data_IF_631636845720
#
_entry.id   IF_631636845720
#
_cell.length_a   1.000
_cell.length_b   1.000
_cell.length_c   1.000
_cell.angle_alpha   90.00
_cell.angle_beta   90.00
_cell.angle_gamma   90.00
#
_symmetry.space_group_name_H-M   'P 1'
#
loop_
_entity.id
_entity.type
_entity.pdbx_description
1 polymer ?
#
# COMPACT_ATOMS: atom_id res chain seq x y z
N UNK A 1 26.52 -31.70 -11.60
CA UNK A 1 27.04 -32.75 -12.63
C UNK A 1 26.20 -33.66 -13.13
N UNK A 2 25.20 -34.51 -12.61
CA UNK A 2 24.23 -35.50 -13.42
C UNK A 2 23.58 -35.26 -14.95
N UNK A 3 23.25 -33.92 -14.93
CA UNK A 3 22.55 -32.92 -15.76
C UNK A 3 24.12 -33.01 -17.28
N UNK A 4 24.82 -32.43 -16.73
CA UNK A 4 26.19 -32.07 -17.92
C UNK A 4 26.32 -33.81 -18.20
N UNK A 5 26.24 -34.65 -17.81
CA UNK A 5 26.60 -35.97 -17.82
C UNK A 5 25.72 -36.61 -18.75
N UNK A 6 24.51 -36.42 -18.97
CA UNK A 6 23.49 -36.95 -19.33
C UNK A 6 23.11 -36.02 -20.64
N UNK A 7 23.99 -34.81 -20.94
CA UNK A 7 23.79 -33.56 -22.48
C UNK A 7 24.88 -34.38 -23.11
N UNK A 8 26.15 -35.23 -22.21
CA UNK A 8 27.38 -35.38 -23.01
C UNK A 8 27.30 -36.56 -23.82
N UNK A 9 25.96 -37.31 -22.98
CA UNK A 9 25.87 -39.25 -23.08
C UNK A 9 24.88 -38.86 -24.51
N UNK A 10 24.19 -38.52 -24.90
CA UNK A 10 23.05 -38.01 -26.07
C UNK A 10 21.30 -38.11 -25.87
N UNK A 11 21.67 -38.58 -24.33
CA UNK A 11 20.14 -38.45 -23.53
C UNK A 11 19.64 -37.34 -23.11
N UNK A 12 18.10 -37.42 -23.25
CA UNK A 12 17.46 -35.99 -23.25
C UNK A 12 16.93 -35.89 -21.65
N UNK A 13 18.00 -35.08 -21.09
CA UNK A 13 18.02 -34.47 -20.11
C UNK A 13 17.25 -32.90 -19.51
N UNK A 14 16.27 -32.30 -19.41
CA UNK A 14 15.13 -31.30 -19.94
C UNK A 14 14.72 -30.79 -20.67
N UNK A 15 13.54 -30.56 -20.23
CA UNK A 15 12.50 -29.85 -21.24
C UNK A 15 13.01 -28.36 -21.53
N UNK A 16 12.81 -28.16 -23.02
CA UNK A 16 12.91 -26.88 -23.43
C UNK A 16 12.05 -25.78 -22.56
N UNK A 17 12.67 -25.21 -21.34
CA UNK A 17 12.28 -24.13 -20.78
C UNK A 17 12.01 -23.10 -21.46
N UNK A 18 10.96 -23.15 -22.17
CA UNK A 18 10.11 -21.85 -22.88
C UNK A 18 9.83 -20.87 -21.69
N UNK A 19 11.01 -19.43 -21.62
CA UNK A 19 10.20 -18.29 -21.06
C UNK A 19 9.07 -18.26 -21.60
N UNK A 20 8.36 -18.29 -20.54
CA UNK A 20 6.93 -17.92 -20.13
C UNK A 20 6.85 -16.62 -21.22
N UNK A 21 5.87 -16.14 -22.25
CA UNK A 21 5.72 -14.94 -22.67
C UNK A 21 5.50 -13.79 -21.37
N UNK A 22 6.10 -12.90 -22.04
CA UNK A 22 6.14 -11.33 -20.98
C UNK A 22 5.02 -11.64 -20.10
N UNK A 23 4.48 -11.76 -18.87
CA UNK A 23 3.22 -11.68 -18.47
C UNK A 23 2.65 -9.67 -18.58
N UNK A 24 1.96 -9.39 -19.09
CA UNK A 24 1.64 -8.19 -19.56
C UNK A 24 0.46 -7.82 -17.94
N UNK A 25 1.27 -7.26 -17.36
CA UNK A 25 0.97 -6.59 -16.31
C UNK A 25 0.22 -5.53 -16.67
N UNK A 26 -1.38 -5.39 -16.67
CA UNK A 26 -2.28 -3.99 -16.59
C UNK A 26 -2.99 -3.33 -15.32
N UNK A 27 -2.21 -1.87 -15.18
CA UNK A 27 -2.71 -0.96 -14.55
C UNK A 27 -3.20 0.00 -15.25
N UNK A 28 -4.73 0.12 -14.76
CA UNK A 28 -5.46 1.34 -15.10
C UNK A 28 -5.11 2.42 -14.74
N UNK A 29 -4.40 3.36 -15.22
CA UNK A 29 -4.08 4.80 -15.23
C UNK A 29 -5.15 5.81 -15.67
N UNK A 30 -6.28 5.30 -16.07
CA UNK A 30 -7.70 5.86 -16.27
C UNK A 30 -8.61 5.90 -15.18
N UNK A 31 -9.16 6.80 -14.48
CA UNK A 31 -10.11 6.80 -13.64
C UNK A 31 -11.22 6.19 -14.56
N UNK A 32 -11.81 4.75 -14.44
CA UNK A 32 -13.21 4.55 -14.21
C UNK A 32 -14.50 5.03 -13.90
N UNK A 33 -14.27 6.07 -13.05
CA UNK A 33 -15.42 6.44 -12.62
C UNK A 33 -15.88 7.91 -13.55
N UNK A 34 -17.25 7.40 -14.11
CA UNK A 34 -17.92 8.80 -15.22
C UNK A 34 -17.89 9.91 -13.85
N UNK A 35 -17.71 9.62 -12.79
CA UNK A 35 -17.92 10.76 -11.89
C UNK A 35 -16.91 11.77 -11.76
N UNK A 36 -15.83 11.37 -12.37
CA UNK A 36 -14.25 12.07 -12.23
C UNK A 36 -14.35 12.47 -13.62
N UNK A 37 -15.36 12.51 -14.53
CA UNK A 37 -15.28 13.23 -15.75
C UNK A 37 -15.00 14.72 -15.59
N UNK A 38 -14.23 15.45 -16.23
CA UNK A 38 -13.89 16.87 -16.20
C UNK A 38 -13.91 17.61 -14.21
N UNK A 39 -13.31 16.57 -13.81
CA UNK A 39 -12.54 16.89 -12.53
C UNK A 39 -11.10 17.00 -12.75
N UNK A 40 -10.18 17.76 -13.31
CA UNK A 40 -8.61 17.58 -13.36
C UNK A 40 -8.10 17.31 -12.41
N UNK A 41 -8.32 17.89 -11.27
CA UNK A 41 -7.41 18.01 -9.72
C UNK A 41 -7.66 16.46 -9.70
N UNK A 42 -8.80 16.01 -9.51
CA UNK A 42 -9.18 14.30 -8.94
C UNK A 42 -8.61 13.00 -9.95
N UNK A 43 -8.40 13.83 -11.24
CA UNK A 43 -8.10 12.49 -12.49
C UNK A 43 -6.57 12.89 -12.15
N UNK A 44 -5.92 13.96 -12.02
CA UNK A 44 -4.56 14.29 -11.84
C UNK A 44 -4.04 13.14 -10.45
N UNK A 45 -4.48 13.66 -9.36
CA UNK A 45 -4.64 12.53 -8.20
C UNK A 45 -4.55 11.09 -8.41
N UNK A 46 -5.73 10.38 -9.08
CA UNK A 46 -5.78 8.96 -9.19
C UNK A 46 -4.41 8.97 -9.83
N UNK A 47 -4.45 9.86 -10.99
CA UNK A 47 -3.08 8.95 -11.97
C UNK A 47 -1.67 9.18 -11.27
N UNK A 48 -1.67 9.85 -10.34
CA UNK A 48 -0.29 10.12 -9.42
C UNK A 48 -0.70 8.50 -8.17
N UNK A 49 -2.03 8.35 -7.68
CA UNK A 49 -2.36 7.01 -6.99
C UNK A 49 -1.57 5.69 -7.67
N UNK A 50 -2.15 5.04 -9.14
CA UNK A 50 -1.82 4.36 -9.96
C UNK A 50 -0.78 4.29 -10.21
N UNK A 51 0.07 5.49 -10.39
CA UNK A 51 1.62 5.70 -10.97
C UNK A 51 2.60 4.76 -9.46
N UNK A 52 2.09 5.63 -8.58
CA UNK A 52 3.07 4.47 -7.32
C UNK A 52 2.87 3.27 -7.74
N UNK A 53 1.52 2.87 -7.72
CA UNK A 53 1.23 1.63 -8.46
C UNK A 53 2.94 0.86 -9.22
N UNK A 54 2.88 0.90 -10.34
CA UNK A 54 3.59 0.71 -11.30
C UNK A 54 5.22 0.53 -10.78
N UNK A 55 5.55 1.20 -9.98
CA UNK A 55 6.43 1.06 -9.34
C UNK A 55 6.52 -0.13 -8.31
N UNK A 56 5.32 -0.33 -7.39
CA UNK A 56 5.17 -1.48 -5.92
C UNK A 56 4.51 -2.81 -7.37
N UNK A 57 3.99 -2.66 -8.64
CA UNK A 57 4.26 -3.96 -9.40
C UNK A 57 5.27 -4.17 -9.91
N UNK A 58 6.50 -3.68 -9.96
CA UNK A 58 7.78 -4.08 -10.66
C UNK A 58 8.58 -4.43 -9.64
N UNK A 59 7.91 -4.64 -8.74
CA UNK A 59 8.79 -4.77 -7.02
C UNK A 59 8.35 -5.92 -6.54
N UNK A 60 6.84 -6.43 -7.08
CA UNK A 60 5.87 -7.48 -5.80
C UNK A 60 6.14 -8.49 -6.96
N UNK A 61 5.41 -9.61 -6.11
CA UNK A 61 5.30 -10.97 -7.13
C UNK A 61 4.18 -11.02 -8.09
N UNK A 62 4.13 -9.82 -8.71
CA UNK A 62 2.42 -9.53 -9.22
C UNK A 62 1.82 -10.79 -10.08
N UNK A 63 2.78 -11.43 -10.78
CA UNK A 63 2.61 -12.12 -12.05
C UNK A 63 2.51 -13.56 -11.04
N UNK A 64 2.44 -13.90 -10.17
CA UNK A 64 2.26 -14.83 -9.12
C UNK A 64 0.45 -15.19 -8.36
N UNK A 65 -0.04 -15.90 -8.05
CA UNK A 65 -0.75 -15.84 -7.30
C UNK A 65 -1.20 -14.86 -6.21
N UNK A 66 -2.27 -14.45 -6.30
CA UNK A 66 -2.55 -13.33 -5.08
C UNK A 66 -2.63 -13.74 -3.80
N UNK A 67 -1.72 -12.94 -3.03
CA UNK A 67 -1.22 -13.45 -1.56
C UNK A 67 -0.86 -12.16 -1.10
N UNK A 68 -0.97 -12.18 0.19
CA UNK A 68 -0.77 -11.33 0.95
C UNK A 68 0.82 -11.06 1.46
N UNK A 69 1.60 -11.99 0.96
CA UNK A 69 3.22 -12.07 1.40
C UNK A 69 3.83 -11.59 -0.19
N UNK A 70 3.12 -11.64 -1.05
CA UNK A 70 3.38 -10.79 -2.37
C UNK A 70 2.82 -9.55 -3.10
N UNK A 71 2.28 -8.83 -2.06
CA UNK A 71 1.94 -7.57 -1.81
C UNK A 71 0.72 -7.39 -2.94
N UNK A 72 0.04 -8.16 -3.04
CA UNK A 72 -0.92 -7.77 -4.30
C UNK A 72 -2.53 -6.84 -3.88
N UNK A 73 -2.55 -7.72 -2.37
CA UNK A 73 -3.79 -7.78 -1.35
C UNK A 73 -3.45 -7.19 0.29
N UNK A 74 -2.40 -5.77 0.14
CA UNK A 74 -2.17 -5.37 1.73
C UNK A 74 -2.63 -3.84 1.94
N UNK A 75 -2.66 -3.31 2.78
CA UNK A 75 -2.85 -1.69 3.64
C UNK A 75 -1.74 -1.25 2.63
N UNK A 76 -0.65 -2.15 2.57
CA UNK A 76 0.84 -1.43 1.71
C UNK A 76 0.77 -0.97 0.80
N UNK A 77 -0.18 -1.24 0.09
CA UNK A 77 -0.10 -1.01 -1.77
C UNK A 77 -1.27 0.11 -1.66
N UNK A 78 -1.91 -0.19 -1.30
CA UNK A 78 -3.08 1.27 -1.60
C UNK A 78 -3.09 2.15 -0.53
N UNK A 79 -2.83 2.13 0.50
CA UNK A 79 -2.24 2.96 1.53
C UNK A 79 -1.32 3.63 1.64
N UNK A 80 -0.17 3.41 0.92
CA UNK A 80 1.27 3.95 0.71
C UNK A 80 0.85 4.69 -0.63
N UNK A 81 0.22 4.11 -1.52
CA UNK A 81 -0.33 4.95 -2.62
C UNK A 81 -1.08 6.15 -2.48
N UNK A 82 -2.00 6.27 -1.92
CA UNK A 82 -3.00 7.26 -1.15
C UNK A 82 -2.10 8.04 -0.38
N UNK A 83 -1.22 7.59 0.59
CA UNK A 83 -0.39 8.90 1.04
C UNK A 83 0.76 9.53 0.06
N UNK A 84 0.88 8.81 -0.53
CA UNK A 84 2.12 9.08 -1.66
C UNK A 84 1.80 10.29 -2.72
N UNK A 85 0.37 9.86 -3.43
CA UNK A 85 -0.31 10.57 -4.34
C UNK A 85 -0.83 11.80 -3.42
N UNK A 86 -1.46 11.80 -1.99
CA UNK A 86 -1.52 13.09 -1.16
C UNK A 86 -0.57 14.22 -0.73
N UNK A 87 0.80 13.48 -0.91
CA UNK A 87 2.11 14.15 -0.43
C UNK A 87 2.76 15.12 -1.79
N UNK A 88 2.27 14.17 -3.39
CA UNK A 88 2.20 14.57 -3.99
C UNK A 88 1.72 15.66 -4.83
N UNK A 89 0.55 16.11 -4.48
CA UNK A 89 -0.51 16.96 -4.70
C UNK A 89 -0.12 18.08 -3.64
N UNK A 90 0.43 18.01 -2.13
CA UNK A 90 0.90 19.33 -1.20
C UNK A 90 1.74 19.64 -2.43
N UNK A 91 2.82 19.06 -2.58
CA UNK A 91 3.75 19.33 -3.30
C UNK A 91 3.71 20.66 -4.54
N UNK A 92 2.64 20.10 -5.31
CA UNK A 92 1.86 20.90 -6.38
C UNK A 92 1.05 22.05 -5.68
N UNK A 93 1.11 22.29 -4.22
CA UNK A 93 0.36 23.27 -3.59
C UNK A 93 -1.02 23.32 -3.98
N UNK A 94 -1.92 21.69 -4.33
CA UNK A 94 -3.44 21.58 -4.72
C UNK A 94 -3.88 21.66 -3.26
N UNK A 95 -3.48 20.64 -2.19
CA UNK A 95 -3.54 20.66 -1.22
C UNK A 95 -3.10 21.03 0.10
N UNK A 96 -3.37 20.75 1.62
CA UNK A 96 -2.16 20.94 2.46
C UNK A 96 -2.69 19.12 3.19
N UNK A 97 -1.35 18.57 3.46
CA UNK A 97 -1.29 17.16 3.46
C UNK A 97 -2.12 17.06 4.70
N UNK A 98 -1.94 17.50 6.03
CA UNK A 98 -2.39 17.59 7.40
C UNK A 98 -3.45 17.79 7.77
N UNK A 99 -3.91 18.56 6.91
CA UNK A 99 -5.61 18.82 6.88
C UNK A 99 -6.49 17.47 5.67
N UNK A 100 -5.89 17.16 4.50
CA UNK A 100 -6.20 15.65 4.16
C UNK A 100 -6.47 15.02 4.79
N UNK A 101 -5.06 14.43 5.73
CA UNK A 101 -5.04 13.17 6.49
C UNK A 101 -6.35 13.23 8.04
N UNK A 102 -6.16 14.78 8.20
CA UNK A 102 -7.73 14.67 9.15
C UNK A 102 -8.77 14.55 8.34
N UNK A 103 -9.18 14.87 7.45
CA UNK A 103 -10.71 14.84 6.46
C UNK A 103 -10.63 13.23 5.93
N UNK A 104 -9.73 12.58 5.78
CA UNK A 104 -10.12 11.17 5.76
C UNK A 104 -10.56 10.58 7.35
N UNK A 105 -10.14 10.95 8.30
CA UNK A 105 -10.90 10.49 9.76
C UNK A 105 -12.05 11.18 9.91
N UNK A 106 -12.64 12.19 9.64
CA UNK A 106 -13.69 12.93 9.97
C UNK A 106 -15.04 12.38 8.96
N UNK A 107 -14.31 12.47 7.86
CA UNK A 107 -15.37 12.80 6.67
C UNK A 107 -14.74 11.07 5.21
N UNK A 108 -13.48 10.90 5.15
CA UNK A 108 -13.29 10.15 4.18
C UNK A 108 -12.73 10.91 2.91
N UNK A 109 -12.72 12.02 3.14
CA UNK A 109 -11.99 13.18 2.13
C UNK A 109 -12.56 12.42 0.47
N UNK A 110 -11.95 12.76 -0.15
CA UNK A 110 -11.78 12.51 -1.54
C UNK A 110 -12.52 11.19 -2.22
N UNK A 111 -11.75 10.28 -1.36
CA UNK A 111 -12.12 9.08 -0.80
C UNK A 111 -13.52 8.01 -1.35
N UNK A 112 -14.26 8.44 -0.15
CA UNK A 112 -15.49 8.02 0.49
C UNK A 112 -15.94 8.12 1.72
N UNK A 113 -17.50 7.59 1.90
CA UNK A 113 -18.06 7.85 2.99
C UNK A 113 -18.25 6.44 3.43
N UNK A 114 -18.36 6.03 4.90
CA UNK A 114 -17.89 7.00 6.39
C UNK A 114 -16.71 7.23 6.08
N UNK A 115 -16.19 8.32 7.17
CA UNK A 115 -14.43 8.66 7.40
C UNK A 115 -14.46 7.46 8.08
N UNK A 116 -12.89 7.41 8.80
CA UNK A 116 -12.29 5.90 9.79
C UNK A 116 -12.66 6.05 10.65
N UNK A 117 -13.09 7.44 11.93
CA UNK A 117 -14.30 7.44 13.24
C UNK A 117 -15.12 6.91 12.74
N UNK A 118 -16.06 7.10 12.22
CA UNK A 118 -17.66 6.90 11.96
C UNK A 118 -17.21 4.93 11.34
N UNK A 119 -16.46 4.62 11.03
CA UNK A 119 -16.37 3.33 10.40
C UNK A 119 -15.70 2.30 11.64
N UNK A 120 -14.71 3.19 12.36
CA UNK A 120 -14.15 2.60 13.53
C UNK A 120 -15.18 2.41 14.75
N UNK A 121 -15.99 3.44 15.13
CA UNK A 121 -17.01 3.10 15.70
C UNK A 121 -17.81 2.13 15.38
N UNK A 122 -18.13 1.84 14.16
CA UNK A 122 -19.45 0.80 13.84
C UNK A 122 -19.01 -0.10 13.92
N UNK A 123 -17.75 -0.53 14.04
CA UNK A 123 -17.05 -1.68 13.74
C UNK A 123 -15.73 -1.84 14.90
N UNK A 124 -15.92 -2.06 16.12
CA UNK A 124 -15.04 -1.95 16.91
C UNK A 124 -13.85 -2.95 16.84
N UNK A 125 -14.26 -4.19 16.52
CA UNK A 125 -13.32 -5.35 16.07
C UNK A 125 -12.37 -5.22 15.08
N UNK A 126 -12.89 -4.40 14.11
CA UNK A 126 -11.94 -3.99 12.98
C UNK A 126 -10.41 -4.41 13.11
N UNK A 127 -9.62 -4.61 12.28
CA UNK A 127 -7.91 -4.71 12.61
C UNK A 127 -7.51 -4.69 11.04
N UNK A 128 -6.34 -3.74 10.96
CA UNK A 128 -5.51 -3.79 9.86
C UNK A 128 -4.84 -4.99 9.26
N UNK A 129 -4.55 -5.83 10.50
CA UNK A 129 -4.33 -6.82 9.96
C UNK A 129 -5.01 -8.21 9.00
N UNK A 130 -6.08 -7.64 9.31
CA UNK A 130 -7.35 -8.50 8.65
C UNK A 130 -7.64 -7.75 7.35
N UNK A 131 -6.61 -8.87 6.39
CA UNK A 131 -6.63 -8.18 5.12
C UNK A 131 -7.88 -9.07 4.28
N UNK A 132 -8.68 -9.56 5.24
CA UNK A 132 -9.99 -10.62 4.26
C UNK A 132 -11.01 -9.79 3.76
N UNK A 133 -11.26 -8.00 4.77
CA UNK A 133 -11.29 -6.92 4.39
C UNK A 133 -11.68 -6.50 3.13
N UNK A 134 -10.72 -7.20 2.03
CA UNK A 134 -10.82 -6.31 0.42
C UNK A 134 -11.89 -6.75 -0.25
N UNK A 135 -13.12 -7.98 -0.26
CA UNK A 135 -13.80 -8.34 -1.19
C UNK A 135 -15.21 -7.82 -0.83
N UNK A 136 -15.21 -7.26 0.05
CA UNK A 136 -17.23 -7.13 0.37
C UNK A 136 -17.48 -5.43 0.96
N UNK A 137 -18.45 -4.83 0.35
CA UNK A 137 -18.88 -3.68 1.07
C UNK A 137 -17.93 -1.89 0.75
N UNK A 138 -18.36 -1.34 2.03
CA UNK A 138 -17.56 0.07 1.84
C UNK A 138 -16.39 0.01 2.62
N UNK A 139 -15.95 -1.06 3.07
CA UNK A 139 -15.25 -1.69 3.50
C UNK A 139 -13.42 -1.35 2.81
N UNK A 140 -13.50 -1.18 1.70
CA UNK A 140 -12.39 -1.35 0.82
C UNK A 140 -12.21 0.22 1.06
N UNK A 141 -12.74 0.74 0.73
CA UNK A 141 -12.54 2.38 0.46
C UNK A 141 -11.80 2.85 1.92
N UNK A 142 -12.47 2.47 3.17
CA UNK A 142 -11.90 2.74 4.45
C UNK A 142 -10.33 2.18 4.74
N UNK A 143 -10.58 1.18 4.24
CA UNK A 143 -9.04 0.55 4.20
C UNK A 143 -7.87 0.85 3.49
N UNK A 144 -8.15 2.07 2.09
CA UNK A 144 -7.16 2.69 1.27
C UNK A 144 -6.58 4.21 2.67
N UNK A 145 -7.98 4.62 3.41
CA UNK A 145 -8.09 6.08 4.40
C UNK A 145 -6.90 5.25 5.94
N UNK A 146 -7.13 4.36 5.94
CA UNK A 146 -6.04 3.37 7.35
C UNK A 146 -4.67 3.58 6.99
N UNK A 147 -4.82 2.92 5.62
CA UNK A 147 -3.35 2.75 5.28
C UNK A 147 -2.75 4.10 4.94
N UNK A 148 -3.69 4.92 4.61
CA UNK A 148 -2.95 5.84 4.23
C UNK A 148 -2.30 6.45 5.72
N UNK A 149 -3.11 6.39 6.61
CA UNK A 149 -2.58 6.94 8.02
C UNK A 149 -1.74 5.97 9.02
N UNK A 150 -1.66 4.85 8.50
CA UNK A 150 -0.37 3.79 9.00
C UNK A 150 0.77 4.34 8.20
N UNK A 151 1.01 4.64 7.01
CA UNK A 151 2.12 5.44 6.49
C UNK A 151 2.31 6.31 6.79
N UNK A 152 1.53 7.11 7.23
CA UNK A 152 1.80 8.32 7.66
C UNK A 152 2.57 7.97 9.26
N UNK A 153 1.65 7.31 10.01
CA UNK A 153 2.55 6.99 11.60
C UNK A 153 3.68 6.43 11.26
N UNK A 154 4.84 5.00 10.43
CA UNK A 154 5.49 4.46 9.94
C UNK A 154 6.60 5.86 9.47
N UNK A 155 5.87 7.06 9.05
CA UNK A 155 7.08 8.35 8.62
C UNK A 155 7.56 9.22 9.82
N UNK A 156 5.80 9.91 10.32
CA UNK A 156 6.30 10.94 11.44
C UNK A 156 6.16 10.57 13.05
N UNK A 157 5.47 9.14 12.97
CA UNK A 157 5.33 9.20 15.11
C UNK A 157 6.84 7.94 15.00
N UNK A 158 6.75 6.85 14.25
CA UNK A 158 8.30 6.08 14.14
C UNK A 158 9.45 6.47 13.39
N UNK A 159 9.20 7.96 12.93
CA UNK A 159 10.51 8.55 12.41
C UNK A 159 11.41 7.65 11.25
N UNK A 160 10.65 6.66 10.65
CA UNK A 160 11.56 6.17 9.26
C UNK A 160 11.18 6.77 8.27
N UNK A 161 12.29 7.00 7.50
CA UNK A 161 12.15 7.89 6.25
C UNK A 161 11.36 7.67 5.27
N UNK A 162 10.87 8.61 5.01
CA UNK A 162 9.67 8.60 3.89
C UNK A 162 10.08 8.07 2.37
N UNK A 163 11.31 7.81 1.84
CA UNK A 163 11.70 7.33 1.16
C UNK A 163 11.75 5.82 1.29
N UNK A 164 12.20 5.09 2.36
CA UNK A 164 12.35 3.53 2.79
C UNK A 164 11.32 3.36 3.26
N UNK A 165 9.87 3.83 3.44
CA UNK A 165 8.36 4.15 3.71
C UNK A 165 7.55 3.50 2.20
N UNK A 166 7.99 4.28 1.62
CA UNK A 166 7.23 4.46 0.51
C UNK A 166 7.87 3.29 -0.90
N UNK A 167 9.83 3.11 -0.78
CA UNK A 167 10.35 2.64 -1.68
C UNK A 167 10.97 1.12 -1.35
N UNK A 168 11.58 1.93 -0.67
CA UNK A 168 13.29 0.99 -0.63
C UNK A 168 12.78 -0.35 0.04
N UNK A 169 11.95 -0.68 1.13
CA UNK A 169 11.48 -1.83 1.37
C UNK A 169 10.31 -2.90 0.45
N UNK A 170 10.56 -1.91 -0.56
CA UNK A 170 9.89 -3.05 -1.77
C UNK A 170 10.95 -4.11 -2.59
N UNK A 171 12.00 -3.23 -2.97
CA UNK A 171 13.15 -3.77 -3.15
C UNK A 171 13.55 -5.33 -2.56
N UNK A 172 13.12 -5.72 -1.32
CA UNK A 172 13.17 -6.69 -0.01
C UNK A 172 12.31 -7.59 -0.10
N UNK A 173 11.00 -7.42 -0.84
CA UNK A 173 9.89 -8.22 -0.57
C UNK A 173 10.11 -9.49 -1.43
N UNK A 174 10.35 -9.51 -2.48
CA UNK A 174 10.47 -10.95 -3.59
C UNK A 174 11.91 -11.58 -2.22
N UNK A 175 13.22 -11.02 -2.38
CA UNK A 175 14.33 -11.71 -2.11
C UNK A 175 13.91 -12.62 -0.70
N UNK A 176 13.48 -11.82 0.24
CA UNK A 176 13.33 -12.43 2.01
C UNK A 176 11.84 -12.75 2.69
N UNK A 177 10.89 -12.29 1.28
CA UNK A 177 8.97 -11.91 1.74
C UNK A 177 9.13 -10.40 2.72
N UNK A 178 7.62 -10.36 2.82
CA UNK A 178 7.15 -9.30 3.13
C UNK A 178 7.33 -8.72 4.67
N UNK A 179 6.91 -9.80 5.88
CA UNK A 179 7.38 -9.53 7.13
C UNK A 179 8.74 -9.24 7.16
N UNK A 180 10.03 -10.30 6.66
CA UNK A 180 11.30 -9.86 6.50
C UNK A 180 11.51 -8.64 6.27
N UNK A 181 11.14 -8.26 5.26
CA UNK A 181 11.15 -6.84 4.69
C UNK A 181 10.78 -5.76 5.30
N UNK A 182 9.65 -5.89 6.26
CA UNK A 182 9.31 -4.79 7.01
C UNK A 182 10.15 -4.94 8.30
N UNK A 183 10.71 -5.56 8.49
CA UNK A 183 11.35 -5.60 10.12
C UNK A 183 12.60 -5.05 9.91
N UNK A 184 13.18 -5.50 8.53
CA UNK A 184 14.52 -4.73 8.16
C UNK A 184 14.15 -3.83 7.94
N UNK A 185 13.21 -2.92 7.41
CA UNK A 185 13.50 -1.61 7.56
C UNK A 185 12.73 -0.73 7.73
N UNK A 186 11.57 -0.92 8.69
CA UNK A 186 10.59 -0.24 9.27
C UNK A 186 11.01 -0.13 11.05
N UNK A 187 12.14 -1.26 10.90
CA UNK A 187 12.69 -1.35 12.40
C UNK A 187 11.54 -1.93 13.46
N UNK A 188 10.86 -2.65 13.18
CA UNK A 188 9.61 -2.62 13.91
C UNK A 188 8.84 -3.77 13.22
N UNK A 189 8.53 -5.32 13.94
CA UNK A 189 7.85 -6.34 13.67
C UNK A 189 6.67 -5.91 12.72
N UNK A 190 6.25 -6.68 12.06
CA UNK A 190 4.66 -6.47 11.52
C UNK A 190 3.57 -6.38 12.76
N UNK A 191 4.10 -8.00 13.27
CA UNK A 191 2.62 -8.62 14.66
C UNK A 191 2.98 -6.98 15.55
N UNK A 192 4.19 -6.26 15.97
CA UNK A 192 4.00 -5.29 17.07
C UNK A 192 3.46 -3.66 16.23
N UNK A 193 3.47 -3.74 14.84
CA UNK A 193 3.44 -2.76 14.03
C UNK A 193 1.80 -2.76 14.00
N UNK A 194 1.22 -3.49 14.23
CA UNK A 194 -0.59 -3.72 14.56
C UNK A 194 -1.09 -3.91 15.27
N UNK A 195 -0.28 -4.11 16.00
CA UNK A 195 -0.66 -3.65 18.00
C UNK A 195 -0.49 -2.47 18.11
N UNK A 196 0.65 -1.56 18.14
CA UNK A 196 0.87 0.10 17.98
C UNK A 196 0.08 0.73 17.30
N UNK A 197 0.10 0.55 16.44
CA UNK A 197 -1.06 1.16 15.49
C UNK A 197 -2.83 1.67 15.22
N UNK A 198 -2.88 -0.09 16.26
CA UNK A 198 -4.58 -0.64 16.37
C UNK A 198 -4.89 0.70 17.46
N UNK A 199 -3.70 0.62 18.69
CA UNK A 199 -4.37 1.44 19.68
C UNK A 199 -3.74 3.35 19.19
N UNK A 200 -2.94 3.48 18.53
CA UNK A 200 -2.58 4.57 18.11
C UNK A 200 -3.92 5.54 17.37
N UNK A 201 -4.83 4.56 16.35
CA UNK A 201 -5.51 5.21 14.97
C UNK A 201 -6.73 5.20 15.70
N UNK A 202 -7.37 4.74 16.88
CA UNK A 202 -8.31 5.17 18.13
C UNK A 202 -8.31 6.11 18.89
N UNK A 203 -7.23 6.80 19.21
CA UNK A 203 -6.82 8.29 19.81
C UNK A 203 -8.00 9.31 18.88
N UNK A 204 -8.22 10.49 20.31
CA UNK A 204 -8.76 11.47 19.39
C UNK A 204 -8.14 12.06 18.56
N UNK A 205 -8.48 12.82 17.02
CA UNK A 205 -8.04 13.35 16.45
C UNK A 205 -7.10 14.04 16.57
N UNK A 206 -7.08 15.24 17.99
CA UNK A 206 -6.14 15.81 18.38
C UNK A 206 -5.12 15.38 18.79
N UNK A 207 -5.32 13.84 19.43
CA UNK A 207 -3.76 13.05 19.82
C UNK A 207 -3.04 12.13 18.83
N UNK A 208 -3.70 12.24 17.95
CA UNK A 208 -3.16 11.98 16.08
C UNK A 208 -2.37 12.61 15.11
N UNK A 209 -3.19 13.58 15.38
CA UNK A 209 -2.55 14.50 14.19
C UNK A 209 -1.46 15.50 15.40
N UNK A 210 -0.84 15.32 16.39
CA UNK A 210 0.47 15.55 16.72
C UNK A 210 1.82 15.08 16.11
N UNK A 211 1.21 13.88 14.95
CA UNK A 211 2.58 13.37 14.41
C UNK A 211 2.94 14.57 13.54
N UNK A 212 2.11 14.93 12.67
CA UNK A 212 2.93 16.02 12.14
C UNK A 212 3.41 17.15 12.63
N UNK A 213 3.50 17.63 13.70
CA UNK A 213 4.11 18.37 14.73
C UNK A 213 5.54 18.65 15.40
N UNK A 214 6.02 17.27 14.40
CA UNK A 214 7.31 16.42 15.63
C UNK A 214 8.31 16.66 14.05
N UNK A 215 8.06 17.36 12.74
CA UNK A 215 8.82 17.48 11.46
C UNK A 215 9.58 19.16 11.50
#
# INVERSE_FOLDING_TARGET
>A
MKEIKSILDGESAGGLTWTQGPVRLYEDVSTNATERAKRPIENTWGALHEYHHVFQIAHSGAEEERTSDKNSNSWMREGMATYSSAKFMENLKFINLKDYMLELRKFGANISRPGINEFISKNPDYRLDNETYWDEGIAPQVYYMIGAWATAYLIHEKGIDEETVLRNWWYDIIPMGRAAAFKKHMKISLKDFYEEFYTFIKKPDQEVMKIFDKD
#
